data_IF_088320770394
#
_entry.id   IF_088320770394
#
_cell.length_a   1.000
_cell.length_b   1.000
_cell.length_c   1.000
_cell.angle_alpha   90.00
_cell.angle_beta   90.00
_cell.angle_gamma   90.00
#
_symmetry.space_group_name_H-M   'P 1'
#
loop_
_entity.id
_entity.type
_entity.pdbx_description
1 polymer ?
#
# COMPACT_ATOMS: atom_id res chain seq x y z
N UNK A 1 17.26 -1.69 -14.03
CA UNK A 1 18.36 -2.79 -12.49
C UNK A 1 18.21 -1.55 -11.86
N UNK A 2 17.40 -1.76 -10.56
CA UNK A 2 17.91 -0.36 -9.54
C UNK A 2 18.78 -1.07 -8.35
N UNK A 3 20.48 0.00 -9.13
CA UNK A 3 21.12 -0.31 -8.04
C UNK A 3 20.77 -0.48 -7.01
N UNK A 4 21.68 -1.79 -6.23
CA UNK A 4 21.83 -2.37 -4.92
C UNK A 4 22.28 -0.99 -3.93
N UNK A 5 23.31 -0.68 -4.31
CA UNK A 5 23.53 0.79 -3.70
C UNK A 5 22.66 1.89 -3.28
N UNK A 6 21.39 1.86 -4.66
CA UNK A 6 20.41 2.83 -3.79
C UNK A 6 19.66 2.29 -2.43
N UNK A 7 19.22 0.94 -2.79
CA UNK A 7 18.43 0.60 -1.65
C UNK A 7 19.29 0.49 -0.08
N UNK A 8 20.20 0.35 -0.28
CA UNK A 8 21.12 0.30 0.99
C UNK A 8 20.97 1.65 1.57
N UNK A 9 21.25 2.73 0.92
CA UNK A 9 21.39 4.24 1.63
C UNK A 9 19.81 4.30 2.20
N UNK A 10 18.92 4.17 1.47
CA UNK A 10 16.97 4.69 1.43
C UNK A 10 17.09 3.87 2.70
N UNK A 11 17.72 2.37 3.09
CA UNK A 11 17.32 1.79 4.32
C UNK A 11 18.03 1.96 5.76
N UNK A 12 19.45 2.64 5.54
CA UNK A 12 20.09 3.67 6.36
C UNK A 12 19.41 4.76 6.60
N UNK A 13 18.81 5.62 5.68
CA UNK A 13 18.07 7.13 5.92
C UNK A 13 17.09 6.68 6.79
N UNK A 14 15.85 5.68 6.72
CA UNK A 14 14.88 5.34 7.39
C UNK A 14 14.96 4.77 8.66
N UNK A 15 16.53 4.06 9.20
CA UNK A 15 16.88 3.50 10.41
C UNK A 15 17.08 4.82 11.19
N UNK A 16 17.80 5.68 10.34
CA UNK A 16 18.45 7.00 11.17
C UNK A 16 16.95 7.88 11.93
N UNK A 17 15.97 7.99 10.85
CA UNK A 17 14.66 8.34 11.09
C UNK A 17 14.12 7.95 12.37
N UNK A 18 13.89 6.50 11.97
CA UNK A 18 13.38 5.70 13.31
C UNK A 18 14.30 5.97 14.94
N UNK A 19 15.65 5.64 14.51
CA UNK A 19 16.26 6.27 15.40
C UNK A 19 16.08 7.22 16.76
N UNK A 20 15.70 8.43 15.90
CA UNK A 20 15.50 10.19 16.07
C UNK A 20 14.43 10.02 16.82
N UNK A 21 13.46 9.27 16.67
CA UNK A 21 12.03 9.18 16.86
C UNK A 21 11.87 8.71 17.99
N UNK A 22 12.86 7.53 18.24
CA UNK A 22 12.80 6.88 19.67
C UNK A 22 13.81 8.18 21.04
N UNK A 23 14.56 8.33 20.05
CA UNK A 23 15.53 9.83 21.03
C UNK A 23 14.73 10.54 21.53
N UNK A 24 14.08 11.43 20.63
CA UNK A 24 13.16 12.47 21.24
C UNK A 24 12.33 12.03 22.67
N UNK A 25 12.15 10.98 22.97
CA UNK A 25 11.28 10.11 23.79
C UNK A 25 11.80 10.04 24.94
N UNK A 26 12.82 9.97 24.83
CA UNK A 26 13.63 9.22 26.14
C UNK A 26 14.58 10.78 26.30
N UNK A 27 14.92 11.95 25.89
CA UNK A 27 15.24 13.17 26.25
C UNK A 27 14.45 13.76 27.12
N UNK A 28 12.60 13.84 27.02
CA UNK A 28 11.98 14.46 27.31
C UNK A 28 11.39 13.85 29.11
N UNK A 29 12.14 12.64 28.93
CA UNK A 29 11.51 11.44 30.36
C UNK A 29 12.83 12.23 30.90
N UNK A 30 13.83 12.52 30.69
CA UNK A 30 15.30 12.67 31.84
C UNK A 30 15.33 14.23 32.00
N UNK A 31 14.49 15.10 31.91
CA UNK A 31 14.38 16.26 32.46
C UNK A 31 13.05 16.75 33.72
N UNK A 32 12.47 15.93 34.57
CA UNK A 32 11.53 15.87 35.70
C UNK A 32 12.04 14.74 36.55
N UNK A 33 13.28 14.79 36.84
CA UNK A 33 13.88 14.23 38.68
C UNK A 33 13.36 15.49 39.21
N UNK A 34 12.35 15.13 40.15
CA UNK A 34 12.27 15.55 41.32
C UNK A 34 13.02 15.29 42.65
N UNK A 35 13.77 15.69 42.71
CA UNK A 35 14.98 15.86 43.59
C UNK A 35 14.86 17.15 44.50
N UNK A 36 14.16 16.57 46.22
CA UNK A 36 14.65 17.06 47.03
C UNK A 36 14.47 18.60 47.45
N UNK A 37 13.28 19.66 46.70
CA UNK A 37 13.76 20.72 47.58
C UNK A 37 12.50 21.20 48.69
N UNK A 38 11.82 19.79 48.78
CA UNK A 38 10.97 20.53 49.80
C UNK A 38 11.16 20.13 50.95
N UNK A 39 11.34 20.68 52.10
CA UNK A 39 11.50 20.66 53.38
C UNK A 39 10.23 20.93 54.18
N UNK A 40 9.57 21.46 53.67
CA UNK A 40 7.74 22.09 54.33
C UNK A 40 7.12 20.75 54.34
N UNK A 41 6.01 20.39 54.81
CA UNK A 41 4.70 19.43 54.69
C UNK A 41 3.71 20.35 53.49
N UNK A 42 3.88 21.86 53.55
CA UNK A 42 2.92 22.46 52.81
C UNK A 42 3.40 22.25 50.58
N UNK A 43 5.33 22.31 50.74
CA UNK A 43 5.24 22.33 49.78
C UNK A 43 5.64 21.01 49.12
N UNK A 44 5.09 19.67 50.04
CA UNK A 44 5.01 18.17 49.49
C UNK A 44 3.22 18.29 48.91
N UNK A 45 2.49 19.11 49.69
CA UNK A 45 0.66 19.15 49.64
C UNK A 45 0.94 20.12 48.05
N UNK A 46 1.26 20.67 47.85
CA UNK A 46 1.41 21.75 46.54
C UNK A 46 2.07 21.02 45.64
N UNK A 47 3.18 20.26 45.76
CA UNK A 47 3.42 19.37 44.26
C UNK A 47 2.69 18.42 43.88
N UNK A 48 1.84 17.74 45.22
CA UNK A 48 0.95 16.40 44.82
C UNK A 48 0.06 17.05 44.04
N UNK A 49 -0.62 18.54 44.31
CA UNK A 49 -1.59 18.72 43.55
C UNK A 49 -1.48 19.45 41.88
N UNK A 50 0.08 19.82 41.90
CA UNK A 50 0.79 20.07 40.43
C UNK A 50 0.85 18.64 40.12
N UNK A 51 1.31 17.52 40.35
CA UNK A 51 1.26 16.34 39.86
C UNK A 51 -0.04 16.20 39.31
N UNK A 52 -1.25 16.08 40.53
CA UNK A 52 -2.28 15.43 39.76
C UNK A 52 -3.15 15.86 38.54
N UNK A 53 -2.75 17.42 39.01
CA UNK A 53 -3.28 18.68 37.73
C UNK A 53 -2.42 17.70 36.34
N UNK A 54 -1.28 17.37 36.50
CA UNK A 54 -0.10 17.08 35.40
C UNK A 54 -0.83 16.37 35.10
N UNK A 55 -0.89 15.09 35.81
CA UNK A 55 -1.57 13.56 35.21
C UNK A 55 -2.97 13.91 34.96
N UNK A 56 -4.13 14.65 35.19
CA UNK A 56 -5.11 14.61 34.90
C UNK A 56 -5.50 15.25 33.19
N UNK A 57 -3.65 16.34 32.91
CA UNK A 57 -4.08 16.84 31.96
C UNK A 57 -3.73 15.67 30.65
N UNK A 58 -2.44 14.98 31.11
CA UNK A 58 -2.01 13.98 30.57
C UNK A 58 -2.91 12.70 29.86
N UNK A 59 -3.99 12.93 31.04
CA UNK A 59 -5.08 11.38 30.53
C UNK A 59 -5.80 12.21 29.94
N UNK A 60 -6.46 14.03 30.15
CA UNK A 60 -7.10 14.68 29.24
C UNK A 60 -6.54 14.38 27.79
N UNK A 61 -5.31 14.62 27.75
CA UNK A 61 -4.79 14.50 26.45
C UNK A 61 -4.84 13.21 25.66
N UNK A 62 -4.42 12.04 26.53
CA UNK A 62 -4.92 10.85 26.13
C UNK A 62 -6.12 10.59 25.60
N UNK A 63 -7.46 10.77 26.75
CA UNK A 63 -8.46 10.89 26.30
C UNK A 63 -9.21 11.39 25.25
N UNK A 64 -8.36 12.71 24.93
CA UNK A 64 -8.66 13.28 23.33
C UNK A 64 -8.07 12.31 22.02
N UNK A 65 -7.08 12.13 22.58
CA UNK A 65 -6.16 10.98 21.82
C UNK A 65 -7.55 9.40 21.59
N UNK A 66 -7.77 9.24 22.80
CA UNK A 66 -8.55 8.11 22.62
C UNK A 66 -9.87 8.11 21.99
N UNK A 67 -10.49 9.18 21.68
CA UNK A 67 -11.72 9.98 21.31
C UNK A 67 -11.84 9.84 19.66
N UNK A 68 -10.77 9.81 19.29
CA UNK A 68 -11.09 9.78 17.31
C UNK A 68 -11.64 7.77 17.57
N UNK A 69 -12.82 7.84 17.55
CA UNK A 69 -12.88 6.77 16.61
C UNK A 69 -11.89 6.47 15.38
N UNK A 70 -11.34 5.33 14.86
CA UNK A 70 -10.67 5.03 13.74
C UNK A 70 -11.98 5.52 12.60
N UNK A 71 -11.47 6.46 12.10
CA UNK A 71 -12.09 7.18 10.98
C UNK A 71 -12.16 5.81 9.94
N UNK A 72 -13.45 5.75 9.85
CA UNK A 72 -14.43 4.24 9.76
C UNK A 72 -14.82 4.06 8.35
N UNK A 73 -14.04 5.07 7.39
CA UNK A 73 -14.40 4.72 5.89
C UNK A 73 -13.05 5.50 5.57
N UNK A 74 -12.41 4.63 4.19
CA UNK A 74 -11.29 5.48 3.56
C UNK A 74 -11.77 4.93 2.15
N UNK A 75 -10.88 6.15 1.45
CA UNK A 75 -10.94 6.03 -0.17
C UNK A 75 -9.17 6.38 -0.56
N UNK A 76 -9.04 5.08 -1.75
CA UNK A 76 -7.87 4.81 -1.96
C UNK A 76 -7.60 4.92 -3.14
N UNK A 77 -7.30 5.91 -3.80
CA UNK A 77 -6.62 5.42 -5.24
C UNK A 77 -4.95 4.89 -5.36
N UNK A 78 -4.81 4.31 -5.94
CA UNK A 78 -3.44 3.94 -6.38
C UNK A 78 -3.40 4.14 -8.22
N UNK A 79 -1.86 4.38 -8.21
CA UNK A 79 -1.43 4.29 -9.84
C UNK A 79 0.06 4.16 -9.46
N UNK A 80 0.40 2.96 -10.53
CA UNK A 80 1.59 2.38 -10.61
C UNK A 80 2.09 2.06 -12.32
N UNK A 81 3.53 1.60 -12.71
CA UNK A 81 3.66 1.21 -13.48
C UNK A 81 5.01 0.57 -13.59
N UNK A 82 5.40 -0.37 -14.46
CA UNK A 82 7.01 -0.81 -14.58
C UNK A 82 7.04 -0.68 -15.98
N UNK A 83 8.15 -0.10 -16.35
CA UNK A 83 8.72 0.61 -17.93
C UNK A 83 9.93 -0.80 -18.14
N UNK A 84 10.02 -1.61 -18.82
CA UNK A 84 11.27 -1.91 -19.42
C UNK A 84 12.04 -1.71 -20.84
N UNK A 85 12.36 -2.23 -21.02
CA UNK A 85 12.81 -1.86 -22.50
C UNK A 85 11.97 -2.75 -23.50
N UNK A 86 11.52 -4.20 -23.04
CA UNK A 86 10.27 -4.58 -23.55
C UNK A 86 9.41 -4.85 -23.12
N UNK A 87 9.04 -4.33 -22.18
CA UNK A 87 7.35 -3.99 -21.63
C UNK A 87 7.21 -3.09 -20.98
N UNK A 88 5.98 -2.84 -20.77
CA UNK A 88 4.69 -1.78 -20.14
C UNK A 88 4.20 -2.70 -19.65
N UNK A 89 3.94 -2.55 -18.04
CA UNK A 89 2.95 -2.30 -17.42
C UNK A 89 2.31 -1.09 -16.63
N UNK A 90 1.00 -1.30 -16.10
CA UNK A 90 0.27 0.50 -15.83
C UNK A 90 -0.85 -0.43 -15.04
N UNK A 91 -0.69 -0.12 -13.82
CA UNK A 91 -2.14 -0.47 -12.95
C UNK A 91 -2.75 0.60 -12.26
N UNK A 92 -4.09 1.09 -12.44
CA UNK A 92 -4.64 1.53 -11.61
C UNK A 92 -5.78 0.74 -10.59
N UNK A 93 -6.15 1.88 -9.62
CA UNK A 93 -7.10 0.71 -8.70
C UNK A 93 -7.40 1.99 -7.64
N UNK A 94 -8.62 1.45 -7.45
CA UNK A 94 -9.22 2.45 -6.49
C UNK A 94 -10.08 1.38 -5.41
N UNK A 95 -9.99 1.76 -4.02
CA UNK A 95 -10.33 0.89 -2.86
C UNK A 95 -11.20 1.51 -2.03
N UNK A 96 -12.44 1.19 -1.73
CA UNK A 96 -12.71 1.35 -0.05
C UNK A 96 -13.04 0.79 0.63
N UNK A 97 -12.64 0.91 1.71
CA UNK A 97 -12.35 0.37 3.56
C UNK A 97 -13.48 1.15 4.19
N UNK A 98 -14.16 0.27 5.09
CA UNK A 98 -14.58 0.41 6.37
C UNK A 98 -14.25 -0.46 7.28
N UNK A 99 -13.59 0.87 8.22
CA UNK A 99 -12.63 0.21 9.61
C UNK A 99 -11.45 -0.52 8.71
N UNK A 100 -11.29 -1.72 8.44
CA UNK A 100 -9.87 -2.40 8.33
C UNK A 100 -10.50 -3.14 7.23
N UNK A 101 -11.47 -3.55 6.62
CA UNK A 101 -11.61 -4.45 5.79
C UNK A 101 -11.95 -3.34 4.34
N UNK A 102 -11.46 -3.64 3.10
CA UNK A 102 -11.91 -2.68 2.47
C UNK A 102 -11.96 -3.83 0.99
N UNK A 103 -12.70 -3.29 0.09
CA UNK A 103 -12.93 -3.80 -1.62
C UNK A 103 -12.39 -2.65 -2.19
N UNK A 104 -11.88 -3.29 -3.32
CA UNK A 104 -11.07 -2.41 -4.43
C UNK A 104 -11.59 -2.79 -5.85
N UNK A 105 -11.12 -2.14 -6.89
CA UNK A 105 -10.93 -2.92 -8.15
C UNK A 105 -9.71 -2.31 -8.57
N UNK A 106 -8.99 -3.02 -9.10
CA UNK A 106 -7.67 -2.98 -10.18
C UNK A 106 -7.69 -3.22 -11.78
N UNK A 107 -7.53 -1.97 -12.14
CA UNK A 107 -7.38 -2.49 -14.01
C UNK A 107 -5.46 -2.23 -14.10
N UNK A 108 -5.60 -3.73 -14.88
CA UNK A 108 -3.42 -3.80 -15.05
C UNK A 108 -3.95 -3.54 -16.56
N UNK A 109 -3.14 -2.68 -17.20
CA UNK A 109 -2.33 -2.61 -19.11
C UNK A 109 -1.22 -3.00 -18.57
N UNK A 110 -1.18 -4.24 -19.58
CA UNK A 110 0.36 -4.77 -20.02
C UNK A 110 0.45 -4.82 -21.57
N UNK A 111 1.59 -4.28 -21.98
CA UNK A 111 2.00 -4.55 -23.32
C UNK A 111 3.32 -4.97 -22.93
N UNK A 112 3.80 -6.01 -24.21
CA UNK A 112 5.44 -6.25 -24.39
C UNK A 112 5.39 -6.88 -25.50
N UNK A 113 7.06 -6.84 -26.16
CA UNK A 113 7.02 -7.36 -26.93
C UNK A 113 8.24 -7.99 -26.70
N UNK A 114 7.69 -9.45 -27.38
CA UNK A 114 8.95 -10.58 -27.26
C UNK A 114 9.44 -10.79 -28.54
N UNK A 115 10.32 -12.36 -28.36
CA UNK A 115 11.28 -12.59 -29.12
C UNK A 115 10.66 -12.68 -30.42
N UNK A 116 10.69 -12.39 -32.09
CA UNK A 116 10.87 -12.34 -33.23
C UNK A 116 9.42 -11.33 -32.96
N UNK A 117 9.32 -10.18 -32.71
CA UNK A 117 8.26 -9.39 -33.39
C UNK A 117 7.06 -9.51 -32.62
N UNK A 118 6.99 -10.86 -31.43
CA UNK A 118 5.42 -10.88 -31.13
C UNK A 118 5.08 -9.70 -30.08
N UNK A 119 4.14 -9.02 -30.03
CA UNK A 119 3.47 -8.28 -29.35
C UNK A 119 2.65 -8.51 -28.88
N UNK A 120 2.47 -8.96 -27.75
CA UNK A 120 1.31 -8.79 -26.40
C UNK A 120 0.50 -7.60 -25.69
N UNK A 121 -0.25 -7.31 -25.81
CA UNK A 121 -1.30 -6.24 -25.07
C UNK A 121 -2.62 -7.04 -24.18
N UNK A 122 -2.73 -6.66 -22.90
CA UNK A 122 -3.72 -7.22 -22.48
C UNK A 122 -4.14 -6.23 -21.13
N UNK A 123 -5.54 -6.46 -21.11
CA UNK A 123 -5.69 -5.44 -20.30
C UNK A 123 -6.75 -6.12 -19.67
N UNK A 124 -6.69 -6.33 -17.94
CA UNK A 124 -7.71 -7.35 -16.84
C UNK A 124 -8.27 -6.55 -15.56
N UNK A 125 -9.29 -6.90 -15.50
CA UNK A 125 -10.06 -5.58 -14.14
C UNK A 125 -10.27 -6.86 -13.23
N UNK A 126 -9.35 -6.59 -12.27
CA UNK A 126 -9.68 -7.29 -11.06
C UNK A 126 -10.45 -7.08 -9.70
N UNK A 127 -10.83 -7.65 -9.06
CA UNK A 127 -11.34 -7.75 -7.59
C UNK A 127 -10.68 -7.72 -6.48
N UNK A 128 -10.48 -6.63 -5.39
CA UNK A 128 -9.51 -6.69 -4.50
C UNK A 128 -10.40 -6.69 -3.08
N UNK A 129 -9.72 -7.75 -2.47
CA UNK A 129 -10.24 -7.96 -1.03
C UNK A 129 -8.90 -7.44 0.15
N UNK A 130 -9.54 -6.96 0.89
CA UNK A 130 -7.87 -5.19 1.29
C UNK A 130 -8.14 -6.06 3.02
N UNK A 131 -7.35 -5.80 3.91
CA UNK A 131 -7.32 -5.74 5.28
C UNK A 131 -6.23 -4.72 5.56
N UNK A 132 -6.74 -3.79 6.13
CA UNK A 132 -5.53 -3.04 6.83
C UNK A 132 -5.61 -2.54 8.15
N UNK A 133 -4.22 -2.53 8.86
CA UNK A 133 -3.91 -2.40 10.20
C UNK A 133 -3.27 -1.32 10.47
N UNK A 134 -3.22 -0.82 11.96
CA UNK A 134 -2.29 0.10 12.11
C UNK A 134 -3.55 1.49 12.31
N UNK A 135 -2.94 2.54 12.29
CA UNK A 135 -3.61 3.86 12.26
C UNK A 135 -2.72 4.90 11.88
N UNK A 136 -1.28 5.59 12.39
CA UNK A 136 -1.09 6.82 11.52
C UNK A 136 0.09 6.25 10.82
N UNK A 137 0.35 5.12 11.27
CA UNK A 137 1.06 3.86 10.13
C UNK A 137 0.78 2.98 10.12
N UNK A 138 0.23 2.40 8.65
CA UNK A 138 -0.74 0.97 8.20
C UNK A 138 -0.38 0.57 7.55
N UNK A 139 -0.81 -0.69 7.91
CA UNK A 139 0.37 -2.06 6.52
C UNK A 139 -1.02 -2.47 5.56
N UNK A 140 -1.32 -2.77 4.93
CA UNK A 140 -2.34 -3.29 3.98
C UNK A 140 -2.15 -4.87 3.17
N UNK A 141 -3.12 -5.99 3.49
CA UNK A 141 -2.43 -6.69 3.03
C UNK A 141 -3.90 -7.01 1.94
N UNK A 142 -3.96 -7.51 1.13
CA UNK A 142 -5.04 -7.70 0.32
C UNK A 142 -4.94 -9.08 -0.63
N UNK A 143 -5.58 -9.56 -1.68
CA UNK A 143 -6.18 -10.63 -2.05
C UNK A 143 -6.75 -10.04 -3.30
N UNK A 144 -6.17 -10.32 -4.89
CA UNK A 144 -7.06 -9.69 -5.89
C UNK A 144 -7.43 -11.40 -7.14
N UNK A 145 -8.43 -10.71 -7.67
CA UNK A 145 -8.86 -12.36 -8.02
C UNK A 145 -10.30 -11.58 -9.35
N UNK A 146 -9.31 -11.79 -10.60
CA UNK A 146 -10.01 -11.67 -11.75
C UNK A 146 -10.63 -12.34 -13.09
N UNK A 147 -11.68 -12.29 -13.38
CA UNK A 147 -11.84 -13.46 -14.37
C UNK A 147 -12.38 -12.41 -15.94
N UNK A 148 -11.84 -11.32 -15.54
CA UNK A 148 -12.86 -10.79 -16.66
C UNK A 148 -11.64 -10.12 -17.37
N UNK A 149 -11.27 -9.76 -18.62
CA UNK A 149 -10.47 -9.13 -19.34
C UNK A 149 -9.87 -9.59 -21.08
N UNK A 150 -9.54 -8.71 -21.64
CA UNK A 150 -8.99 -8.90 -22.97
C UNK A 150 -7.50 -9.05 -23.69
N UNK A 151 -6.96 -10.14 -24.12
CA UNK A 151 -5.82 -9.98 -24.22
C UNK A 151 -5.34 -10.64 -25.60
N UNK A 152 -4.65 -9.45 -26.60
CA UNK A 152 -4.19 -9.37 -28.01
C UNK A 152 -2.62 -10.01 -28.14
N UNK A 153 -2.66 -10.72 -29.11
CA UNK A 153 -0.98 -11.10 -29.30
C UNK A 153 -0.98 -11.40 -30.96
N UNK A 154 0.09 -10.26 -31.30
CA UNK A 154 0.20 -10.03 -32.69
C UNK A 154 1.69 -10.46 -33.53
N UNK A 155 1.50 -11.61 -33.89
CA UNK A 155 2.34 -12.08 -34.59
C UNK A 155 2.69 -12.34 -36.06
N UNK A 156 3.60 -11.51 -36.52
CA UNK A 156 3.51 -11.26 -38.06
C UNK A 156 2.44 -9.66 -38.49
N UNK A 157 1.41 -10.98 -39.67
CA UNK A 157 0.29 -9.86 -39.71
C UNK A 157 -1.30 -10.85 -39.48
N UNK A 158 -0.67 -11.55 -38.34
CA UNK A 158 -1.56 -12.12 -37.57
C UNK A 158 -1.99 -11.83 -36.17
N UNK A 159 -3.60 -11.59 -35.78
CA UNK A 159 -3.93 -11.06 -34.80
C UNK A 159 -4.75 -12.69 -34.34
N UNK A 160 -4.40 -12.39 -32.78
CA UNK A 160 -5.36 -13.85 -32.17
C UNK A 160 -5.48 -12.56 -30.86
N UNK A 161 -6.73 -13.16 -30.32
CA UNK A 161 -7.66 -12.38 -29.08
C UNK A 161 -8.46 -13.19 -28.37
N UNK A 162 -8.43 -13.02 -27.05
CA UNK A 162 -9.04 -13.58 -26.09
C UNK A 162 -9.63 -12.85 -24.80
N UNK A 163 -10.65 -13.21 -24.38
CA UNK A 163 -11.74 -12.61 -23.50
C UNK A 163 -11.68 -13.37 -22.40
N UNK A 164 -10.92 -14.42 -22.74
CA UNK A 164 -11.41 -15.35 -21.27
C UNK A 164 -9.68 -15.38 -20.58
N UNK A 165 -9.90 -14.44 -19.73
CA UNK A 165 -8.57 -14.08 -18.60
C UNK A 165 -9.00 -14.58 -17.28
N UNK A 166 -7.61 -14.82 -16.78
CA UNK A 166 -7.99 -15.22 -15.12
C UNK A 166 -6.89 -14.83 -14.61
N UNK A 167 -7.04 -13.77 -13.64
CA UNK A 167 -5.77 -13.64 -12.65
C UNK A 167 -6.20 -13.50 -11.37
N UNK A 168 -5.46 -13.89 -10.63
CA UNK A 168 -5.05 -13.83 -9.14
C UNK A 168 -3.41 -13.28 -8.89
N UNK A 169 -3.64 -12.97 -7.62
CA UNK A 169 -2.55 -12.41 -7.01
C UNK A 169 -2.93 -11.81 -5.60
N UNK A 170 -1.49 -10.72 -5.13
CA UNK A 170 -2.03 -10.50 -3.85
C UNK A 170 -1.20 -8.90 -3.19
N UNK A 171 -1.52 -8.24 -2.76
CA UNK A 171 -0.89 -7.50 -2.58
C UNK A 171 -0.42 -6.50 -1.02
N UNK A 172 0.46 -6.48 -1.12
CA UNK A 172 1.21 -5.82 0.08
C UNK A 172 1.25 -4.29 0.20
N UNK A 173 1.12 -3.17 1.54
CA UNK A 173 1.26 -2.13 1.19
C UNK A 173 1.50 -1.49 2.31
N UNK A 174 1.78 -0.70 2.67
CA UNK A 174 2.08 0.69 3.31
C UNK A 174 2.04 1.97 3.37
N UNK A 175 1.47 2.19 4.55
CA UNK A 175 0.91 3.93 4.11
C UNK A 175 0.85 5.01 5.81
N UNK A 176 1.08 6.17 5.65
CA UNK A 176 0.93 7.01 6.11
C UNK A 176 0.07 8.21 6.50
N UNK A 177 -1.00 7.95 7.51
CA UNK A 177 -1.81 9.04 7.74
C UNK A 177 -1.60 10.32 8.42
N UNK A 178 -1.67 11.04 8.07
CA UNK A 178 -1.77 12.83 8.14
C UNK A 178 -2.96 13.95 8.60
N UNK A 179 -4.09 13.75 9.56
CA UNK A 179 -5.27 13.97 9.32
C UNK A 179 -6.14 12.88 8.67
N UNK A 180 -6.62 13.88 7.33
CA UNK A 180 -7.92 12.82 6.44
C UNK A 180 -7.03 12.65 4.79
N UNK A 181 -5.64 12.98 5.19
CA UNK A 181 -4.75 12.69 4.38
C UNK A 181 -4.09 11.22 4.62
N UNK A 182 -4.15 10.22 3.41
CA UNK A 182 -2.45 8.93 3.29
C UNK A 182 -2.41 9.21 2.42
N UNK A 183 -0.99 8.85 2.46
CA UNK A 183 -0.11 8.60 1.68
C UNK A 183 0.18 7.16 1.85
N UNK A 184 0.48 6.22 0.42
CA UNK A 184 0.29 5.13 0.35
C UNK A 184 0.95 4.41 -0.73
N UNK A 185 2.11 3.19 -0.66
CA UNK A 185 2.94 2.78 -1.30
C UNK A 185 2.25 1.28 -1.51
N UNK A 186 2.10 0.44 -2.53
CA UNK A 186 1.66 -0.78 -2.55
C UNK A 186 2.57 -1.67 -3.41
N UNK A 187 2.72 -2.63 -3.20
CA UNK A 187 3.24 -3.57 -4.32
C UNK A 187 2.32 -5.08 -4.62
N UNK A 188 2.18 -5.09 -5.70
CA UNK A 188 1.17 -5.98 -6.27
C UNK A 188 1.55 -6.91 -6.95
N UNK A 189 1.95 -8.36 -6.74
CA UNK A 189 2.20 -9.47 -7.43
C UNK A 189 0.97 -10.48 -8.18
N UNK A 190 0.51 -9.84 -9.08
CA UNK A 190 -0.37 -10.55 -10.03
C UNK A 190 0.08 -11.59 -11.29
N UNK A 191 -0.48 -12.95 -11.16
CA UNK A 191 -0.36 -14.07 -11.69
C UNK A 191 -1.52 -13.84 -12.67
N UNK A 192 -1.28 -13.97 -13.97
CA UNK A 192 -2.72 -13.93 -15.82
C UNK A 192 -2.34 -14.84 -16.09
N UNK A 193 -3.26 -15.47 -16.33
CA UNK A 193 -3.91 -17.19 -17.54
C UNK A 193 -4.38 -16.21 -18.61
N UNK A 194 -4.52 -16.69 -19.93
CA UNK A 194 -4.90 -16.14 -21.33
C UNK A 194 -5.15 -17.71 -21.51
N UNK A 195 -6.82 -17.77 -21.51
CA UNK A 195 -7.07 -19.20 -21.90
C UNK A 195 -7.90 -18.70 -23.69
N UNK A 196 -8.23 -19.62 -24.66
CA UNK A 196 -8.61 -19.93 -26.04
C UNK A 196 -8.01 -18.35 -26.89
N UNK A 197 -7.36 -18.22 -26.96
CA UNK A 197 -6.47 -17.36 -27.88
C UNK A 197 -7.11 -17.94 -29.16
N UNK A 198 -8.02 -16.84 -30.06
CA UNK A 198 -8.22 -16.88 -31.18
C UNK A 198 -8.47 -16.09 -32.23
N UNK A 199 -7.87 -17.10 -33.45
CA UNK A 199 -7.56 -15.81 -34.46
C UNK A 199 -9.07 -15.57 -35.12
N UNK A 200 -8.91 -14.21 -35.61
CA UNK A 200 -10.06 -13.61 -36.46
C UNK A 200 -10.46 -14.73 -37.13
N UNK A 201 -11.46 -15.97 -37.44
CA UNK A 201 -11.86 -16.58 -38.21
C UNK A 201 -11.59 -18.29 -37.82
N UNK A 202 -11.30 -18.83 -37.21
CA UNK A 202 -11.29 -20.23 -36.88
C UNK A 202 -10.10 -20.59 -36.02
N UNK A 203 -9.11 -20.31 -35.98
CA UNK A 203 -7.73 -21.36 -35.03
C UNK A 203 -7.58 -20.80 -34.33
N UNK A 204 -7.82 -21.72 -33.11
CA UNK A 204 -7.43 -21.55 -31.63
C UNK A 204 -6.09 -21.85 -31.69
N UNK A 205 -5.11 -21.01 -31.01
CA UNK A 205 -4.16 -21.17 -30.43
C UNK A 205 -4.04 -22.28 -28.79
N UNK A 206 -3.79 -23.79 -29.33
CA UNK A 206 -4.12 -24.61 -28.34
C UNK A 206 -3.29 -24.29 -27.16
N UNK A 207 -2.65 -23.22 -26.79
CA UNK A 207 -1.58 -23.21 -25.65
C UNK A 207 -2.05 -22.02 -24.47
N UNK A 208 -2.22 -21.70 -23.41
CA UNK A 208 -2.28 -21.35 -22.74
C UNK A 208 -1.19 -20.17 -22.28
N UNK A 209 -1.58 -18.71 -21.91
CA UNK A 209 -0.69 -17.68 -21.86
C UNK A 209 -0.94 -17.32 -20.28
N UNK A 210 0.36 -17.43 -19.88
CA UNK A 210 0.91 -17.32 -18.35
C UNK A 210 1.79 -16.04 -18.16
N UNK A 211 1.56 -14.86 -17.40
CA UNK A 211 2.44 -13.72 -17.31
C UNK A 211 2.11 -13.41 -15.75
N UNK A 212 3.31 -13.48 -15.11
CA UNK A 212 3.70 -13.19 -13.58
C UNK A 212 4.08 -11.86 -13.91
N UNK A 213 3.50 -10.65 -12.93
CA UNK A 213 3.85 -9.32 -12.73
C UNK A 213 4.26 -8.98 -11.43
N UNK A 214 4.96 -8.04 -10.99
CA UNK A 214 5.61 -7.70 -9.97
C UNK A 214 5.07 -5.58 -10.24
N UNK A 215 4.46 -5.01 -9.38
CA UNK A 215 4.17 -3.74 -10.27
C UNK A 215 4.10 -2.95 -8.64
N UNK A 216 4.69 -1.50 -8.42
CA UNK A 216 5.09 -0.75 -7.45
C UNK A 216 3.84 0.07 -7.84
N UNK A 217 3.25 0.49 -6.54
CA UNK A 217 2.26 1.72 -7.29
C UNK A 217 2.31 2.46 -6.01
N UNK A 218 2.32 3.63 -6.57
CA UNK A 218 1.68 5.11 -5.62
C UNK A 218 0.32 4.97 -5.31
N UNK A 219 -0.18 5.56 -3.98
CA UNK A 219 -1.90 6.02 -3.66
C UNK A 219 -1.93 6.88 -2.84
N UNK A 220 -2.26 7.44 -2.99
CA UNK A 220 -2.96 8.45 -2.13
C UNK A 220 -4.99 8.27 -1.24
N UNK A 221 -4.92 8.17 0.27
CA UNK A 221 -5.96 8.39 0.48
C UNK A 221 -6.99 9.27 1.20
N UNK A 222 -8.08 9.11 1.57
CA UNK A 222 -8.44 10.20 2.20
C UNK A 222 -9.71 9.31 3.53
N UNK A 223 -9.26 9.73 4.35
CA UNK A 223 -9.98 9.24 5.78
C UNK A 223 -10.99 9.82 6.29
N UNK A 224 -12.04 9.78 6.56
CA UNK A 224 -13.32 10.11 7.24
C UNK A 224 -13.97 9.29 8.29
#
# INVERSE_FOLDING_TARGET
MLNIKHLKTLLIFWILIMQSCVFTETLMAKKYSPINRCRDAWCWHEDRIKRQKLIELAQRKRGIHKKRDPLQLKIRAFQGGLVSDQSRMQNQSIALHWKNWGIGQTQSNYQTEGEYGIKYESTTHNNDLLYTFGRDFNFTLGVSLGNHGKAKVQFLEHYYQSEQVESQGFHLGTGMTWGIFEILIRRSSLDYQYSDLERQGSVKLGKDFKVKSVVWSLGLGLSF
#
